data_IF_897344102144
#
_entry.id   IF_897344102144
#
_cell.length_a   1.000
_cell.length_b   1.000
_cell.length_c   1.000
_cell.angle_alpha   90.00
_cell.angle_beta   90.00
_cell.angle_gamma   90.00
#
_symmetry.space_group_name_H-M   'P 1'
#
loop_
_entity.id
_entity.type
_entity.pdbx_description
1 polymer ?
#
# COMPACT_ATOMS: atom_id res chain seq x y z
N UNK A 1 -29.63 2.93 -25.28
CA UNK A 1 -29.89 3.68 -23.80
C UNK A 1 -30.34 3.19 -22.99
N UNK A 2 -29.64 3.00 -21.44
CA UNK A 2 -30.05 2.26 -20.98
C UNK A 2 -29.67 3.21 -19.59
N UNK A 3 -30.85 3.69 -18.45
CA UNK A 3 -31.00 4.59 -17.82
C UNK A 3 -30.67 3.46 -16.05
N UNK A 4 -29.52 3.83 -15.40
CA UNK A 4 -29.16 3.01 -14.36
C UNK A 4 -29.33 4.25 -13.28
N UNK A 5 -30.25 4.11 -12.22
CA UNK A 5 -30.81 4.85 -11.00
C UNK A 5 -30.34 4.48 -9.59
N UNK A 6 -29.96 5.25 -9.11
CA UNK A 6 -29.18 4.94 -7.60
C UNK A 6 -30.26 5.11 -6.61
N UNK A 7 -30.68 3.97 -5.79
CA UNK A 7 -30.94 4.41 -4.63
C UNK A 7 -30.25 4.27 -3.29
N UNK A 8 -30.51 5.53 -2.05
CA UNK A 8 -29.90 6.14 -0.87
C UNK A 8 -29.50 4.65 -0.41
N UNK A 9 -28.22 4.51 0.52
CA UNK A 9 -28.30 3.39 1.17
C UNK A 9 -29.06 4.16 2.51
N UNK A 10 -29.73 3.67 3.15
CA UNK A 10 -30.48 3.99 4.86
C UNK A 10 -29.47 3.78 5.59
N UNK A 11 -29.01 4.36 6.52
CA UNK A 11 -27.98 3.90 7.97
C UNK A 11 -28.65 3.29 8.78
N UNK A 12 -28.05 2.35 9.29
CA UNK A 12 -28.84 1.59 10.43
C UNK A 12 -28.60 2.48 11.59
N UNK A 13 -29.64 1.72 12.71
CA UNK A 13 -29.81 2.12 14.05
C UNK A 13 -28.31 1.55 14.60
N UNK A 14 -27.78 2.54 15.91
CA UNK A 14 -27.30 1.72 16.56
C UNK A 14 -27.80 0.70 17.82
N UNK A 15 -26.71 0.14 18.02
CA UNK A 15 -27.04 -1.26 19.28
C UNK A 15 -27.22 -0.42 20.29
N UNK A 16 -27.54 -0.91 21.42
CA UNK A 16 -27.64 -0.47 22.57
C UNK A 16 -26.19 -1.18 23.55
N UNK A 17 -25.86 -0.50 24.32
CA UNK A 17 -24.39 -1.43 25.07
C UNK A 17 -24.13 -2.91 25.15
N UNK A 18 -22.74 -2.86 25.32
CA UNK A 18 -22.45 -3.95 25.98
C UNK A 18 -21.49 -4.07 26.90
N UNK A 19 -21.41 -4.72 28.14
CA UNK A 19 -20.55 -4.31 29.23
C UNK A 19 -19.62 -4.31 29.26
N UNK A 20 -19.11 -3.60 30.77
CA UNK A 20 -17.64 -2.86 30.56
C UNK A 20 -16.47 -3.98 30.76
N UNK A 21 -15.56 -3.32 29.58
CA UNK A 21 -13.96 -4.03 29.55
C UNK A 21 -13.31 -4.24 30.45
N UNK A 22 -12.56 -5.24 30.98
CA UNK A 22 -11.46 -5.79 31.75
C UNK A 22 -9.99 -4.31 31.47
N UNK A 23 -9.59 -3.79 32.42
CA UNK A 23 -8.45 -2.45 32.26
C UNK A 23 -7.42 -3.82 31.80
N UNK A 24 -6.90 -3.11 30.64
CA UNK A 24 -5.56 -3.83 30.27
C UNK A 24 -5.63 -3.59 28.26
N UNK A 25 -6.60 -3.11 27.88
CA UNK A 25 -6.35 -2.64 26.56
C UNK A 25 -6.48 -1.58 26.08
N UNK A 26 -5.06 -0.66 25.52
CA UNK A 26 -5.05 0.84 25.08
C UNK A 26 -5.72 0.46 24.05
N UNK A 27 -6.22 1.24 23.46
CA UNK A 27 -7.12 1.20 22.03
C UNK A 27 -6.20 1.37 21.14
N UNK A 28 -5.42 0.29 20.46
CA UNK A 28 -4.34 0.35 19.25
C UNK A 28 -5.09 1.30 18.05
N UNK A 29 -6.54 1.62 18.15
CA UNK A 29 -6.83 2.07 17.00
C UNK A 29 -6.98 3.47 17.07
N UNK A 30 -6.89 4.38 18.30
CA UNK A 30 -6.71 5.66 18.92
C UNK A 30 -5.38 6.05 18.53
N UNK A 31 -4.32 5.46 18.91
CA UNK A 31 -3.19 6.42 18.56
C UNK A 31 -2.69 6.62 16.87
N UNK A 32 -3.58 5.58 16.15
CA UNK A 32 -3.47 5.91 14.57
C UNK A 32 -4.08 7.02 14.14
N UNK A 33 -5.43 7.57 15.37
CA UNK A 33 -5.71 9.04 14.93
C UNK A 33 -5.30 10.42 15.43
N UNK A 34 -4.18 10.20 16.42
CA UNK A 34 -3.78 11.41 16.85
C UNK A 34 -2.16 11.40 16.25
N UNK A 35 -1.92 10.85 15.72
CA UNK A 35 -0.41 11.11 15.53
C UNK A 35 0.25 12.20 14.31
N UNK A 36 0.99 12.13 13.65
CA UNK A 36 1.65 13.26 12.43
C UNK A 36 1.12 12.85 11.18
N UNK A 37 0.56 11.63 11.52
CA UNK A 37 -0.46 10.91 10.14
C UNK A 37 -1.48 11.74 10.00
N UNK A 38 -2.23 11.59 10.91
CA UNK A 38 -3.41 12.52 11.35
C UNK A 38 -3.53 13.87 10.86
N UNK A 39 -2.90 14.60 11.18
CA UNK A 39 -2.01 15.94 11.12
C UNK A 39 -1.75 15.95 9.48
N UNK A 40 -0.75 15.20 8.77
CA UNK A 40 -0.91 15.26 7.13
C UNK A 40 -2.10 15.26 6.60
N UNK A 41 -2.86 14.60 6.45
CA UNK A 41 -3.97 13.72 6.54
C UNK A 41 -4.92 15.83 6.37
N UNK A 42 -5.00 16.11 7.38
CA UNK A 42 -5.99 17.37 7.75
C UNK A 42 -5.71 18.05 7.11
N UNK A 43 -4.22 18.42 6.76
CA UNK A 43 -3.15 19.36 5.92
C UNK A 43 -3.18 19.52 4.70
N UNK A 44 -4.16 18.89 3.92
CA UNK A 44 -4.82 19.03 2.62
C UNK A 44 -5.35 17.85 1.63
N UNK A 45 -6.20 17.56 1.67
CA UNK A 45 -7.02 16.98 0.19
C UNK A 45 -7.84 17.79 -0.06
N UNK A 46 -7.16 18.70 -1.32
CA UNK A 46 -8.22 20.13 -1.50
C UNK A 46 -9.60 19.27 -2.50
N UNK A 47 -9.58 18.07 -2.89
CA UNK A 47 -10.40 17.63 -3.72
C UNK A 47 -11.46 17.09 -2.59
N UNK A 48 -11.23 16.94 -1.01
CA UNK A 48 -11.90 15.93 -0.21
C UNK A 48 -12.09 14.13 -0.37
N UNK A 49 -11.51 13.93 -1.89
CA UNK A 49 -11.29 12.89 -2.16
C UNK A 49 -10.73 11.88 -1.22
N UNK A 50 -10.92 11.43 -0.27
CA UNK A 50 -9.86 10.43 0.50
C UNK A 50 -9.29 8.44 -0.52
N UNK A 51 -8.24 9.05 -0.44
CA UNK A 51 -7.52 7.80 -1.03
C UNK A 51 -6.72 6.88 -0.24
N UNK A 52 -6.65 5.60 -0.55
CA UNK A 52 -6.12 4.74 0.26
C UNK A 52 -4.70 4.12 -0.79
N UNK A 53 -4.16 3.85 -0.99
CA UNK A 53 -2.56 3.49 -1.59
C UNK A 53 -2.66 1.92 -1.07
N UNK A 54 -2.55 1.08 -1.21
CA UNK A 54 -2.68 -0.38 -1.07
C UNK A 54 -1.43 -1.15 -1.35
N UNK A 55 -0.08 -1.68 -1.27
CA UNK A 55 0.55 -1.95 -1.84
C UNK A 55 1.08 -3.55 -1.27
N UNK A 56 1.35 -4.61 -2.33
CA UNK A 56 1.69 -5.98 -1.79
C UNK A 56 2.66 -6.55 -2.46
N UNK A 57 3.37 -6.69 -1.77
CA UNK A 57 4.88 -7.39 -2.35
C UNK A 57 5.12 -8.73 -2.69
N UNK A 58 5.62 -9.08 -4.27
CA UNK A 58 4.99 -10.23 -4.85
C UNK A 58 4.33 -10.64 -5.18
N UNK A 59 3.20 -9.94 -5.22
CA UNK A 59 1.92 -10.29 -5.79
C UNK A 59 1.07 -9.68 -7.20
N UNK A 60 2.37 -10.99 -7.66
CA UNK A 60 2.00 -10.78 -9.58
C UNK A 60 0.84 -11.61 -9.87
N UNK A 61 0.41 -11.07 -11.08
CA UNK A 61 -0.65 -11.40 -11.99
C UNK A 61 -0.70 -13.41 -11.90
N UNK A 62 0.76 -13.71 -12.42
CA UNK A 62 0.97 -15.64 -11.80
C UNK A 62 0.61 -15.98 -10.71
N UNK A 63 0.73 -15.04 -9.61
CA UNK A 63 0.18 -15.61 -7.95
C UNK A 63 -0.97 -15.55 -8.12
N UNK A 64 -1.73 -14.30 -8.57
CA UNK A 64 -3.29 -13.57 -7.99
C UNK A 64 -3.79 -14.23 -9.46
N UNK A 65 -4.28 -14.53 -10.68
CA UNK A 65 -4.87 -14.83 -11.07
C UNK A 65 -5.23 -16.65 -10.93
N UNK A 66 -4.75 -17.45 -10.58
CA UNK A 66 -4.79 -18.39 -9.87
C UNK A 66 -5.65 -18.70 -8.96
N UNK A 67 -5.55 -17.54 -8.25
CA UNK A 67 -6.12 -17.90 -6.26
C UNK A 67 -7.44 -17.25 -6.66
N UNK A 68 -7.87 -15.96 -7.61
CA UNK A 68 -8.95 -15.69 -8.62
C UNK A 68 -10.07 -16.36 -8.84
N UNK A 69 -9.31 -17.55 -10.24
CA UNK A 69 -10.33 -18.30 -10.87
C UNK A 69 -10.25 -19.36 -9.69
N UNK A 70 -9.65 -19.96 -8.49
CA UNK A 70 -10.32 -20.74 -7.60
C UNK A 70 -11.39 -19.71 -6.59
N UNK A 71 -11.73 -18.73 -6.79
CA UNK A 71 -12.58 -17.89 -5.98
C UNK A 71 -11.95 -17.65 -4.63
N UNK A 72 -10.44 -17.89 -4.40
CA UNK A 72 -9.92 -17.81 -3.45
C UNK A 72 -9.80 -15.90 -2.72
N UNK A 73 -9.76 -15.10 -3.72
CA UNK A 73 -9.52 -13.63 -3.72
C UNK A 73 -10.88 -13.01 -3.73
N UNK A 74 -12.51 -13.14 -2.75
CA UNK A 74 -13.58 -12.62 -3.85
C UNK A 74 -13.46 -10.50 -3.02
N UNK A 75 -12.77 -10.42 -2.68
CA UNK A 75 -12.81 -8.86 -1.96
C UNK A 75 -12.13 -8.71 -3.22
N UNK A 76 -10.85 -8.83 -3.81
CA UNK A 76 -9.92 -8.34 -5.09
C UNK A 76 -10.87 -8.68 -6.13
N UNK A 77 -11.70 -9.71 -6.18
CA UNK A 77 -12.23 -9.87 -7.83
C UNK A 77 -13.47 -8.52 -7.86
N UNK A 78 -14.17 -8.09 -6.28
CA UNK A 78 -14.85 -6.98 -6.58
C UNK A 78 -14.24 -6.03 -6.86
N UNK A 79 -12.81 -5.64 -6.50
CA UNK A 79 -12.08 -4.32 -6.88
C UNK A 79 -11.96 -4.50 -9.03
N UNK A 80 -12.02 -5.89 -9.03
CA UNK A 80 -11.45 -5.83 -10.49
C UNK A 80 -12.83 -5.40 -11.31
N UNK A 81 -13.54 -5.97 -10.67
CA UNK A 81 -14.92 -5.77 -11.53
C UNK A 81 -15.87 -4.12 -11.70
N UNK A 82 -15.31 -3.64 -10.44
CA UNK A 82 -15.84 -2.68 -10.57
C UNK A 82 -14.99 -1.19 -10.57
N UNK A 83 -13.72 -1.72 -11.08
CA UNK A 83 -12.67 -0.96 -11.48
C UNK A 83 -11.84 -0.84 -12.53
N UNK A 84 -10.75 -1.01 -12.37
CA UNK A 84 -9.47 -1.44 -13.46
C UNK A 84 -8.36 -2.41 -13.03
N UNK A 85 -7.60 -2.97 -13.92
CA UNK A 85 -6.47 -3.59 -13.51
C UNK A 85 -5.45 -3.58 -15.23
N UNK A 86 -4.35 -3.95 -14.62
CA UNK A 86 -3.38 -3.41 -15.73
C UNK A 86 -1.76 -3.85 -15.14
N UNK A 87 -0.98 -4.58 -16.39
CA UNK A 87 0.61 -4.58 -15.78
C UNK A 87 0.84 -3.14 -15.65
N UNK A 88 1.68 -2.32 -14.96
CA UNK A 88 2.29 -1.30 -14.24
C UNK A 88 3.80 -1.44 -14.85
N UNK A 89 4.38 -0.43 -15.30
CA UNK A 89 5.73 -0.79 -15.92
C UNK A 89 6.59 -0.18 -14.42
N UNK A 90 7.60 -0.94 -14.38
CA UNK A 90 8.19 -0.62 -13.03
C UNK A 90 9.73 0.09 -13.54
N UNK A 91 10.43 0.01 -12.21
CA UNK A 91 12.19 0.42 -12.32
C UNK A 91 13.18 -0.85 -13.27
N UNK A 92 14.10 -0.44 -14.20
CA UNK A 92 14.78 -1.27 -14.02
C UNK A 92 15.24 -2.56 -13.47
N UNK A 93 15.35 -1.91 -12.06
CA UNK A 93 15.69 -3.04 -11.17
C UNK A 93 15.18 -2.77 -9.99
N UNK A 94 14.22 -3.90 -9.86
CA UNK A 94 13.04 -4.37 -9.14
C UNK A 94 13.54 -4.45 -7.96
N UNK A 95 14.07 -3.63 -7.31
CA UNK A 95 14.78 -4.15 -5.63
C UNK A 95 13.79 -3.45 -4.77
N UNK A 96 13.01 -4.09 -3.59
CA UNK A 96 12.20 -3.51 -2.63
C UNK A 96 12.18 -2.25 -2.16
N UNK A 97 13.43 -1.89 -1.23
CA UNK A 97 13.65 -0.79 -0.76
C UNK A 97 13.56 0.42 -1.94
N UNK A 98 14.17 0.43 -3.56
CA UNK A 98 13.84 1.53 -4.36
C UNK A 98 12.57 1.37 -4.65
N UNK A 99 11.75 0.61 -4.96
CA UNK A 99 10.61 0.60 -5.91
C UNK A 99 9.82 0.90 -4.42
N UNK A 100 9.33 0.88 -3.02
CA UNK A 100 8.87 1.51 -2.35
C UNK A 100 9.01 2.55 -2.04
N UNK A 101 10.31 3.39 -2.13
CA UNK A 101 10.44 4.81 -1.97
C UNK A 101 10.01 5.75 -3.36
N UNK A 102 10.04 5.00 -4.47
CA UNK A 102 9.59 5.36 -5.53
C UNK A 102 8.21 6.06 -5.66
N UNK A 103 7.45 4.99 -5.04
CA UNK A 103 6.00 5.12 -4.93
C UNK A 103 5.74 5.80 -3.64
N UNK A 104 6.09 6.00 -2.79
CA UNK A 104 5.64 7.04 -1.80
C UNK A 104 6.02 8.55 -2.39
N UNK A 105 7.62 9.11 -2.92
CA UNK A 105 7.90 10.03 -3.23
C UNK A 105 7.36 10.78 -4.49
N UNK A 106 7.16 9.46 -5.52
CA UNK A 106 6.88 10.10 -7.01
C UNK A 106 7.96 10.33 -7.59
N UNK A 107 9.78 9.92 -7.00
CA UNK A 107 10.78 10.20 -7.93
C UNK A 107 11.75 9.02 -7.72
N UNK A 108 12.52 9.25 -8.86
CA UNK A 108 13.62 8.30 -9.22
C UNK A 108 14.18 7.64 -8.58
N UNK A 109 15.26 6.76 -8.20
CA UNK A 109 15.83 5.96 -7.14
C UNK A 109 17.37 6.94 -7.06
N UNK A 110 17.43 8.13 -8.26
CA UNK A 110 18.96 8.78 -8.27
C UNK A 110 18.25 9.84 -7.71
N UNK A 111 17.14 10.12 -7.35
CA UNK A 111 16.61 11.56 -6.88
C UNK A 111 16.74 11.50 -5.24
N UNK A 112 16.01 10.72 -4.96
CA UNK A 112 15.67 9.82 -3.43
C UNK A 112 17.02 9.17 -3.04
N UNK A 113 17.91 8.83 -3.26
CA UNK A 113 18.82 8.11 -3.50
C UNK A 113 19.12 6.77 -2.71
N UNK A 114 18.05 5.94 -2.52
CA UNK A 114 17.88 4.31 -1.68
C UNK A 114 17.49 4.06 -3.04
N UNK A 115 18.83 2.89 -3.19
CA UNK A 115 19.19 2.42 -4.80
C UNK A 115 19.25 0.95 -4.35
N UNK A 116 19.28 0.06 -3.13
CA UNK A 116 19.63 -1.48 -2.63
C UNK A 116 19.30 -1.45 -1.19
N UNK A 117 19.58 -2.56 -0.34
CA UNK A 117 18.93 -2.74 0.68
C UNK A 117 20.55 -2.56 1.53
N UNK A 118 22.10 -2.43 0.45
CA UNK A 118 23.06 -2.06 1.40
C UNK A 118 24.14 -1.02 0.45
N UNK A 119 24.29 -0.25 1.47
CA UNK A 119 25.77 0.13 1.02
C UNK A 119 26.83 -0.10 0.75
N UNK A 120 27.81 -0.12 0.19
CA UNK A 120 29.39 -0.43 0.40
C UNK A 120 29.98 0.94 0.39
N UNK A 121 30.39 1.10 1.66
CA UNK A 121 31.14 2.26 2.31
C UNK A 121 32.79 2.09 1.32
N UNK A 122 32.74 3.48 0.65
CA UNK A 122 34.40 3.61 0.03
C UNK A 122 35.36 3.31 1.31
N UNK A 123 35.96 2.41 1.03
CA UNK A 123 37.22 2.01 1.93
C UNK A 123 37.04 0.74 3.00
N UNK A 124 35.40 0.50 2.77
CA UNK A 124 35.24 -0.98 4.14
C UNK A 124 35.72 -2.20 3.21
N UNK A 125 35.71 -2.43 1.98
CA UNK A 125 36.11 -3.63 1.06
C UNK A 125 38.01 -3.44 0.34
N UNK A 126 39.09 -3.32 1.66
CA UNK A 126 40.23 -3.72 1.37
C UNK A 126 40.37 -4.37 -0.29
N UNK A 127 40.50 -3.51 -1.04
CA UNK A 127 41.06 -3.87 -2.58
C UNK A 127 40.47 -4.95 -3.18
N UNK A 128 39.35 -5.58 -3.09
CA UNK A 128 38.69 -6.34 -3.65
C UNK A 128 37.20 -5.90 -3.38
N UNK A 129 36.58 -5.71 -3.73
CA UNK A 129 35.49 -4.91 -4.17
C UNK A 129 35.15 -5.36 -5.66
N UNK A 130 35.56 -5.55 -6.43
CA UNK A 130 34.98 -5.98 -7.80
C UNK A 130 34.27 -7.12 -8.25
N UNK A 131 34.14 -8.06 -7.30
CA UNK A 131 32.89 -8.99 -7.74
C UNK A 131 32.17 -9.39 -6.27
N UNK A 132 31.27 -8.78 -6.22
CA UNK A 132 30.13 -9.48 -5.32
C UNK A 132 29.09 -8.57 -5.92
N UNK A 133 28.02 -9.22 -6.09
CA UNK A 133 26.56 -9.03 -7.26
C UNK A 133 26.25 -9.05 -8.78
N UNK A 134 26.84 -9.90 -9.57
CA UNK A 134 25.77 -10.01 -10.26
C UNK A 134 25.96 -12.29 -10.64
N UNK A 135 24.67 -12.41 -9.95
CA UNK A 135 24.60 -14.17 -10.21
C UNK A 135 23.14 -14.05 -10.68
#
# INVERSE_FOLDING_TARGET
MALVTWLPVKAAPSKPGSPAAAPGTADRTESVRSGPLAELVSKGNPSGVKIVLVGIDGATFKVLDPLLEKGRLPQLQKLIDQGARGVLTSLPQTISPAVWTTIVTGQEPEVHGIRDFVVVRPGALGGKAAQLVTS
#
